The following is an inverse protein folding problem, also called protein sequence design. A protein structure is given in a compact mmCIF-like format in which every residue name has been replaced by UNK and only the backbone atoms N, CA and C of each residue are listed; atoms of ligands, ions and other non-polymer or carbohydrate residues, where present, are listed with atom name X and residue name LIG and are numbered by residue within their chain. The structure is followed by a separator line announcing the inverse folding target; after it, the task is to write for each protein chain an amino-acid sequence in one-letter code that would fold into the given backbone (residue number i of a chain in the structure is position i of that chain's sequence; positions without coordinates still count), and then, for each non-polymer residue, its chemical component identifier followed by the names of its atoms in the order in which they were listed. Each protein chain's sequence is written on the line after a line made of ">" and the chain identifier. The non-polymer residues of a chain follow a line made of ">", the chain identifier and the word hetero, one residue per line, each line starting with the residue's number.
data_IF_598307572515
#
_entry.id   IF_598307572515
#
_cell.length_a   1.000
_cell.length_b   1.000
_cell.length_c   1.000
_cell.angle_alpha   90.00
_cell.angle_beta   90.00
_cell.angle_gamma   90.00
#
_symmetry.space_group_name_H-M   'P 1'
#
loop_
_entity.id
_entity.type
_entity.pdbx_description
1 polymer ?
#
# COMPACT_ATOMS: atom_id res chain seq x y z
N UNK A 1 24.65 -22.13 3.93
CA UNK A 1 24.81 -21.30 3.25
C UNK A 1 24.37 -20.24 4.11
N UNK A 2 24.92 -19.07 4.63
CA UNK A 2 24.64 -18.41 5.63
C UNK A 2 23.67 -17.48 4.84
N UNK A 3 22.55 -17.16 5.74
CA UNK A 3 21.75 -16.31 5.31
C UNK A 3 22.22 -14.66 5.43
N UNK A 4 22.60 -13.78 4.70
CA UNK A 4 22.86 -12.32 5.40
C UNK A 4 21.20 -11.63 5.05
N UNK A 5 21.18 -11.41 6.12
CA UNK A 5 19.43 -11.13 6.73
C UNK A 5 19.74 -9.40 6.42
N UNK A 6 19.12 -8.53 5.47
CA UNK A 6 19.60 -6.99 5.17
C UNK A 6 19.10 -6.15 6.77
N UNK A 7 20.01 -5.29 7.32
CA UNK A 7 20.29 -4.64 8.40
C UNK A 7 19.61 -3.23 8.17
N UNK A 8 18.29 -2.67 8.83
CA UNK A 8 17.73 -1.53 9.09
C UNK A 8 18.54 -0.28 10.47
N UNK A 9 19.04 0.57 9.79
CA UNK A 9 19.72 1.56 10.53
C UNK A 9 20.22 3.07 10.28
N UNK A 10 19.11 3.54 11.18
CA UNK A 10 19.11 5.22 10.73
C UNK A 10 19.74 6.05 11.93
N UNK A 11 20.00 7.21 11.95
CA UNK A 11 20.39 7.95 13.29
C UNK A 11 19.37 8.80 13.38
N UNK A 12 19.24 9.13 14.87
CA UNK A 12 17.63 9.92 15.14
C UNK A 12 18.94 10.95 16.23
N UNK A 13 18.04 12.20 16.44
CA UNK A 13 18.39 12.78 17.47
C UNK A 13 18.09 12.39 18.46
N UNK A 14 18.29 13.36 20.10
CA UNK A 14 17.83 13.05 20.91
C UNK A 14 16.59 13.07 21.76
N UNK A 15 15.74 13.91 21.12
CA UNK A 15 14.10 14.01 21.01
C UNK A 15 13.81 12.89 20.66
N UNK A 16 13.81 12.54 19.59
CA UNK A 16 13.38 11.46 18.42
C UNK A 16 14.00 9.60 19.28
N UNK A 17 14.68 9.61 19.74
CA UNK A 17 15.54 8.44 20.93
C UNK A 17 14.29 8.63 22.44
N UNK A 18 13.93 10.11 22.72
CA UNK A 18 13.30 9.75 23.87
C UNK A 18 11.62 9.53 23.70
N UNK A 19 11.25 9.81 22.43
CA UNK A 19 9.56 9.80 22.08
C UNK A 19 9.62 8.31 21.39
N UNK A 20 10.59 7.83 20.80
CA UNK A 20 10.36 6.23 20.85
C UNK A 20 11.24 5.23 21.65
N UNK A 21 11.56 5.87 22.79
CA UNK A 21 11.71 4.93 24.19
C UNK A 21 10.42 4.74 24.71
N UNK A 22 9.63 5.66 24.97
CA UNK A 22 8.46 6.44 25.76
C UNK A 22 7.15 5.61 25.02
N UNK A 23 7.23 5.41 23.89
CA UNK A 23 6.65 4.75 22.83
C UNK A 23 6.69 3.27 22.99
N UNK A 24 8.07 2.85 22.97
CA UNK A 24 8.13 1.31 23.29
C UNK A 24 7.89 0.92 24.28
N UNK A 25 8.02 1.59 25.55
CA UNK A 25 7.82 1.20 27.24
C UNK A 25 6.41 1.39 27.01
N UNK A 26 5.04 2.52 26.27
CA UNK A 26 3.72 2.46 26.50
C UNK A 26 3.43 1.01 25.71
N UNK A 27 4.19 0.95 24.57
CA UNK A 27 3.33 -0.40 23.51
C UNK A 27 3.94 -2.17 24.44
N UNK A 28 4.53 -1.65 25.62
CA UNK A 28 4.95 -2.97 26.25
C UNK A 28 6.07 -4.30 25.30
N UNK A 29 6.87 -3.27 24.76
CA UNK A 29 8.30 -3.41 24.00
C UNK A 29 9.18 -3.57 24.64
N UNK A 30 10.29 -4.92 24.54
CA UNK A 30 11.27 -4.41 25.03
C UNK A 30 12.59 -3.61 24.66
N UNK A 31 12.50 -3.10 23.60
CA UNK A 31 13.55 -2.37 23.06
C UNK A 31 12.88 -1.50 22.18
N UNK A 32 13.73 -0.35 21.64
CA UNK A 32 13.78 0.89 20.49
C UNK A 32 13.26 0.31 18.89
N UNK A 33 14.45 -0.64 18.92
CA UNK A 33 14.55 -1.56 17.51
C UNK A 33 13.67 -2.37 17.01
N UNK A 34 12.89 -3.27 18.52
CA UNK A 34 11.80 -3.92 18.13
C UNK A 34 10.15 -3.34 17.91
N UNK A 35 10.16 -1.83 18.60
CA UNK A 35 9.39 -1.29 18.23
C UNK A 35 9.46 0.07 16.81
N UNK A 36 10.90 0.12 16.59
CA UNK A 36 10.68 1.24 14.85
C UNK A 36 10.50 -0.19 14.31
N UNK A 37 10.87 -1.28 14.51
CA UNK A 37 10.60 -2.71 13.75
C UNK A 37 9.05 -2.94 13.23
N UNK A 38 8.37 -3.11 14.42
CA UNK A 38 7.19 -3.36 14.33
C UNK A 38 6.20 -2.56 13.13
N UNK A 39 6.48 -0.88 14.20
CA UNK A 39 5.64 0.28 13.85
C UNK A 39 6.01 0.47 12.08
N UNK A 40 7.42 0.13 11.98
CA UNK A 40 7.60 0.55 10.37
C UNK A 40 6.53 -0.79 9.18
N UNK A 41 6.94 -2.12 9.74
CA UNK A 41 6.09 -3.42 9.44
C UNK A 41 4.51 -2.76 9.22
N UNK A 42 3.83 -2.63 10.45
CA UNK A 42 2.85 -2.20 10.53
C UNK A 42 2.06 -1.03 9.30
N UNK A 43 2.90 0.32 9.25
CA UNK A 43 2.75 1.26 8.05
C UNK A 43 3.04 0.60 7.07
N UNK A 44 3.84 -0.01 6.50
CA UNK A 44 4.17 -0.62 5.47
C UNK A 44 3.14 -1.35 5.07
N UNK A 45 2.53 -2.16 5.67
CA UNK A 45 0.96 -2.47 5.92
C UNK A 45 -0.23 -1.74 5.18
N UNK A 46 -0.28 -0.82 6.17
CA UNK A 46 -1.24 -0.06 5.85
C UNK A 46 -0.91 0.98 4.24
N UNK A 47 0.05 1.15 3.76
CA UNK A 47 0.01 2.05 2.75
C UNK A 47 0.07 1.17 1.42
N UNK A 48 0.57 -0.11 1.49
CA UNK A 48 0.00 -1.17 0.34
C UNK A 48 -1.22 -1.48 0.42
N UNK A 49 -2.08 -2.06 1.16
CA UNK A 49 -3.28 -2.06 1.76
C UNK A 49 -4.29 -0.54 0.97
N UNK A 50 -3.75 0.07 1.43
CA UNK A 50 -4.23 2.02 1.23
C UNK A 50 -4.24 1.99 -0.47
N UNK A 51 -3.04 2.04 -0.87
CA UNK A 51 -2.76 1.30 -2.54
C UNK A 51 -3.78 0.83 -3.04
N UNK A 52 -4.03 -0.63 -2.99
CA UNK A 52 -4.59 -1.53 -3.35
C UNK A 52 -6.46 -1.41 -3.39
N UNK A 53 -6.40 -0.47 -2.25
CA UNK A 53 -7.69 -0.84 -1.79
C UNK A 53 -8.32 0.80 -2.53
N UNK A 54 -9.22 0.64 -3.79
CA UNK A 54 -10.12 2.27 -4.51
C UNK A 54 -11.23 2.33 -3.28
N UNK A 55 -10.73 3.28 -2.54
CA UNK A 55 -12.10 4.53 -1.40
C UNK A 55 -12.79 4.76 -2.53
N UNK A 56 -14.16 4.41 -2.80
CA UNK A 56 -15.11 4.94 -3.44
C UNK A 56 -15.51 5.65 -2.63
N UNK A 57 -16.37 7.00 -3.33
CA UNK A 57 -17.34 7.73 -2.50
C UNK A 57 -18.65 6.93 -2.63
N UNK A 58 -19.75 7.51 -2.20
CA UNK A 58 -21.24 6.70 -2.16
C UNK A 58 -21.54 7.33 -3.57
N UNK A 59 -21.29 8.41 -4.14
CA UNK A 59 -21.79 8.51 -5.53
C UNK A 59 -20.59 7.52 -6.47
N UNK A 60 -19.45 7.42 -6.44
CA UNK A 60 -18.74 6.50 -6.71
C UNK A 60 -19.07 5.05 -6.94
N UNK A 61 -19.32 4.60 -5.70
CA UNK A 61 -19.75 3.43 -5.46
C UNK A 61 -21.14 3.27 -6.12
N UNK A 62 -21.96 3.80 -6.73
CA UNK A 62 -23.28 3.63 -6.81
C UNK A 62 -23.06 3.74 -8.52
N UNK A 63 -22.00 4.52 -8.94
CA UNK A 63 -21.79 4.14 -10.38
C UNK A 63 -21.17 3.32 -10.78
N UNK A 64 -20.32 2.83 -9.80
CA UNK A 64 -19.59 1.22 -9.99
C UNK A 64 -20.52 0.04 -10.24
N UNK A 65 -21.84 0.16 -9.12
CA UNK A 65 -22.48 -0.78 -9.09
C UNK A 65 -23.26 -0.76 -10.32
N UNK A 66 -24.03 0.46 -10.65
CA UNK A 66 -24.91 0.71 -11.92
C UNK A 66 -23.82 0.23 -13.15
N UNK A 67 -22.71 0.52 -13.31
CA UNK A 67 -21.81 -0.59 -14.33
C UNK A 67 -21.71 -1.96 -14.47
N UNK A 68 -21.89 -1.99 -13.05
CA UNK A 68 -21.87 -3.26 -12.94
C UNK A 68 -22.83 -4.65 -13.38
N UNK A 69 -23.84 -3.67 -13.14
CA UNK A 69 -25.39 -4.38 -13.68
C UNK A 69 -25.29 -4.16 -14.81
N UNK A 70 -25.36 -3.11 -15.36
CA UNK A 70 -25.55 -2.74 -16.57
C UNK A 70 -23.95 -2.14 -17.71
N UNK A 71 -23.62 -3.27 -17.91
CA UNK A 71 -22.13 -3.32 -18.31
C UNK A 71 -22.20 -2.74 -19.57
N UNK A 72 -21.62 -1.60 -19.88
CA UNK A 72 -21.81 -0.52 -21.14
C UNK A 72 -20.94 -1.31 -22.22
N UNK A 73 -21.54 -1.63 -23.66
CA UNK A 73 -21.15 -1.63 -24.68
C UNK A 73 -19.80 -0.72 -25.20
N UNK A 74 -18.41 -1.69 -25.30
CA UNK A 74 -17.06 -0.81 -25.70
C UNK A 74 -17.43 0.05 -27.40
N UNK A 75 -17.08 1.27 -27.07
CA UNK A 75 -17.05 2.36 -28.07
C UNK A 75 -15.78 1.67 -29.12
N UNK A 76 -16.32 2.56 -30.48
CA UNK A 76 -15.64 2.76 -31.40
C UNK A 76 -13.67 2.36 -31.16
N UNK A 77 -13.70 3.20 -30.35
CA UNK A 77 -12.19 3.81 -30.03
C UNK A 77 -11.36 2.72 -29.34
N UNK A 78 -12.07 2.10 -28.51
CA UNK A 78 -11.82 1.26 -27.03
C UNK A 78 -11.33 -0.03 -28.77
N UNK A 79 -13.11 -0.67 -29.58
CA UNK A 79 -12.51 -1.37 -30.48
C UNK A 79 -11.36 -1.30 -31.27
N UNK A 80 -10.82 -0.11 -31.40
CA UNK A 80 -9.81 0.15 -32.62
C UNK A 80 -8.35 -0.29 -31.50
N UNK A 81 -8.64 0.30 -30.37
CA UNK A 81 -7.70 0.33 -29.58
C UNK A 81 -6.87 -1.38 -29.25
N UNK A 82 -8.09 -1.98 -29.10
CA UNK A 82 -7.75 -3.53 -28.62
C UNK A 82 -7.55 -4.24 -30.04
N UNK A 83 -7.70 -3.68 -31.23
CA UNK A 83 -7.32 -4.63 -32.46
C UNK A 83 -5.84 -4.16 -32.52
N UNK A 84 -5.08 -2.73 -32.50
CA UNK A 84 -3.90 -2.64 -32.31
C UNK A 84 -3.17 -3.03 -31.62
N UNK A 85 -3.51 -3.47 -30.47
CA UNK A 85 -2.41 -4.04 -29.54
C UNK A 85 -2.73 -5.81 -29.89
N UNK A 86 -3.55 -6.33 -30.35
CA UNK A 86 -3.69 -7.34 -30.63
C UNK A 86 -2.46 -7.76 -32.16
N UNK A 87 -2.72 -6.41 -32.74
CA UNK A 87 -1.90 -7.15 -33.79
C UNK A 87 -0.50 -6.77 -33.57
N UNK A 88 -0.10 -5.68 -32.27
CA UNK A 88 1.58 -5.58 -32.33
C UNK A 88 2.28 -6.90 -31.28
N UNK A 89 1.17 -7.44 -30.47
CA UNK A 89 1.54 -8.85 -29.76
C UNK A 89 1.66 -9.98 -30.83
N UNK A 90 1.25 -10.09 -31.84
CA UNK A 90 1.63 -11.26 -32.93
C UNK A 90 3.16 -10.66 -33.60
#
# INVERSE_FOLDING_TARGET
>A
MATILPRITARVDIDTQDLLTRAAAISGMPSINSFVLSAAVEKAKQIIEQDKALKLTEHDAMLLMDALDKPATANSNLKAAAARYENTTQ
#
